data_IF_714643409282
#
_entry.id   IF_714643409282
#
_cell.length_a   1.000
_cell.length_b   1.000
_cell.length_c   1.000
_cell.angle_alpha   90.00
_cell.angle_beta   90.00
_cell.angle_gamma   90.00
#
_symmetry.space_group_name_H-M   'P 1'
#
loop_
_entity.id
_entity.type
_entity.pdbx_description
1 polymer ?
#
# COMPACT_ATOMS: atom_id res chain seq x y z
N UNK A 1 -6.21 -11.06 31.07
CA UNK A 1 -5.03 -11.01 29.82
C UNK A 1 -5.51 -9.90 29.13
N UNK A 2 -5.10 -9.16 28.53
CA UNK A 2 -5.40 -8.24 27.36
C UNK A 2 -4.94 -8.87 26.25
N UNK A 3 -6.45 -8.95 25.32
CA UNK A 3 -6.26 -8.92 24.10
C UNK A 3 -5.56 -7.46 22.73
N UNK A 4 -4.76 -7.69 22.44
CA UNK A 4 -4.17 -6.68 21.50
C UNK A 4 -5.30 -6.95 20.09
N UNK A 5 -5.75 -5.98 20.17
CA UNK A 5 -6.23 -5.91 19.09
C UNK A 5 -5.38 -5.44 17.89
N UNK A 6 -5.05 -6.34 16.99
CA UNK A 6 -4.67 -6.00 15.94
C UNK A 6 -5.24 -4.93 15.05
N UNK A 7 -4.72 -3.54 14.49
CA UNK A 7 -5.61 -2.85 13.11
C UNK A 7 -5.58 -3.46 12.31
N UNK A 8 -7.02 -3.45 11.63
CA UNK A 8 -7.27 -3.93 10.43
C UNK A 8 -8.60 -2.72 10.62
N UNK A 9 -9.12 -2.01 9.83
CA UNK A 9 -10.08 -1.23 9.96
C UNK A 9 -9.30 0.35 9.96
N UNK A 10 -9.53 1.29 8.55
CA UNK A 10 -9.22 2.42 8.82
C UNK A 10 -8.56 2.85 7.14
N UNK A 11 -9.27 2.59 5.92
CA UNK A 11 -9.00 2.52 4.68
C UNK A 11 -9.82 3.17 4.22
N UNK A 12 -10.66 4.27 4.57
CA UNK A 12 -10.70 5.23 2.59
C UNK A 12 -10.47 7.22 3.55
N UNK A 13 -10.16 7.21 4.68
CA UNK A 13 -10.29 8.61 4.77
C UNK A 13 -9.78 9.50 6.21
N UNK A 14 -9.77 8.12 7.02
CA UNK A 14 -9.73 8.43 8.95
C UNK A 14 -8.55 7.82 9.26
N UNK A 15 -7.20 8.65 9.02
CA UNK A 15 -6.13 8.74 9.72
C UNK A 15 -5.14 10.16 9.87
N UNK A 16 -5.78 10.79 9.75
CA UNK A 16 -5.28 12.22 10.00
C UNK A 16 -5.96 13.21 11.13
N UNK A 17 -6.25 13.06 12.75
CA UNK A 17 -6.62 13.74 13.81
C UNK A 17 -5.35 13.59 14.35
N UNK A 18 -4.68 14.95 14.80
CA UNK A 18 -4.47 15.56 15.47
C UNK A 18 -3.84 17.35 15.31
N UNK A 19 -4.73 18.10 16.38
CA UNK A 19 -4.05 19.43 16.64
C UNK A 19 -2.30 19.75 16.83
N UNK A 20 -1.69 20.68 16.15
CA UNK A 20 -0.74 21.13 16.40
C UNK A 20 -0.39 22.90 15.88
N UNK A 21 -0.80 23.60 16.87
CA UNK A 21 -0.83 25.16 16.67
C UNK A 21 0.68 25.71 16.48
N UNK A 22 1.30 25.78 15.60
CA UNK A 22 2.50 26.18 15.49
C UNK A 22 2.90 26.59 13.81
N UNK A 23 2.43 27.98 13.54
CA UNK A 23 3.36 28.77 12.83
C UNK A 23 5.04 28.90 12.44
N UNK A 24 5.43 28.34 11.22
CA UNK A 24 6.70 28.71 10.93
C UNK A 24 6.81 29.05 9.49
N UNK A 25 6.88 30.13 8.62
CA UNK A 25 7.26 29.82 7.70
C UNK A 25 8.45 29.89 7.48
N UNK A 26 9.32 29.45 5.55
CA UNK A 26 10.41 29.45 5.22
C UNK A 26 9.96 30.01 3.97
N UNK A 27 11.12 31.23 3.59
CA UNK A 27 11.25 31.75 2.52
C UNK A 27 11.90 30.74 1.62
N UNK A 28 11.08 30.82 0.06
CA UNK A 28 11.41 29.89 -1.00
C UNK A 28 13.04 30.31 -1.97
N UNK A 29 13.80 29.46 -1.72
CA UNK A 29 14.91 29.47 -2.66
C UNK A 29 14.44 28.48 -3.52
N UNK A 30 15.09 28.99 -5.06
CA UNK A 30 14.39 28.42 -5.95
C UNK A 30 14.68 26.99 -6.88
N UNK A 31 13.23 26.22 -6.79
CA UNK A 31 13.15 24.74 -7.19
C UNK A 31 12.54 24.92 -8.74
N UNK A 32 13.63 24.18 -9.65
CA UNK A 32 13.22 24.04 -10.54
C UNK A 32 12.21 23.10 -11.48
N UNK A 33 10.66 24.68 -11.59
CA UNK A 33 9.84 23.93 -11.81
C UNK A 33 9.32 24.49 -13.37
N UNK A 34 10.25 23.49 -14.35
CA UNK A 34 9.63 24.49 -15.78
C UNK A 34 8.66 23.12 -15.79
N UNK A 35 7.14 23.62 -16.63
CA UNK A 35 5.80 23.00 -16.56
C UNK A 35 5.84 21.61 -17.28
N UNK A 36 6.65 21.75 -18.28
CA UNK A 36 7.03 20.25 -18.68
C UNK A 36 6.99 19.00 -17.74
N UNK A 37 8.12 18.91 -17.24
CA UNK A 37 8.31 18.04 -15.67
C UNK A 37 6.98 18.00 -14.96
N UNK A 38 6.76 19.08 -14.71
CA UNK A 38 5.44 18.97 -14.34
C UNK A 38 4.05 18.32 -14.80
N UNK A 39 3.97 18.39 -15.58
CA UNK A 39 3.28 17.79 -16.74
C UNK A 39 3.29 16.35 -17.07
N UNK A 40 4.74 15.62 -16.60
CA UNK A 40 4.90 14.51 -16.98
C UNK A 40 4.73 13.70 -15.60
N UNK A 41 4.82 14.20 -14.99
CA UNK A 41 3.72 13.79 -13.22
C UNK A 41 2.58 13.61 -13.24
N UNK A 42 2.10 14.70 -13.92
CA UNK A 42 0.23 14.93 -13.93
C UNK A 42 -0.11 13.10 -14.54
N UNK A 43 0.48 13.26 -15.86
CA UNK A 43 0.52 12.67 -17.04
C UNK A 43 0.53 11.06 -16.88
N UNK A 44 1.54 10.58 -15.62
CA UNK A 44 2.33 9.45 -14.58
C UNK A 44 1.04 9.31 -14.22
N UNK A 45 0.33 10.14 -13.03
CA UNK A 45 -0.53 9.83 -12.40
C UNK A 45 -1.98 9.19 -12.98
N UNK A 46 -2.46 9.93 -14.37
CA UNK A 46 -3.48 9.57 -15.19
C UNK A 46 -3.20 8.51 -15.44
N UNK A 47 -2.46 8.49 -15.85
CA UNK A 47 -2.09 6.81 -16.92
C UNK A 47 -2.52 5.68 -16.07
N UNK A 48 -2.02 5.36 -14.70
CA UNK A 48 -2.24 4.71 -13.63
C UNK A 48 -3.68 4.44 -13.40
N UNK A 49 -4.42 5.59 -13.30
CA UNK A 49 -6.31 5.80 -13.47
C UNK A 49 -6.26 5.01 -14.82
N UNK A 50 -5.93 5.62 -15.69
CA UNK A 50 -6.80 5.41 -16.85
C UNK A 50 -6.25 3.70 -16.97
N UNK A 51 -5.52 3.35 -16.97
CA UNK A 51 -4.90 1.65 -16.75
C UNK A 51 -5.77 0.33 -15.97
N UNK A 52 -5.98 1.72 -14.50
CA UNK A 52 -7.26 0.97 -13.83
C UNK A 52 -8.40 0.51 -14.57
N UNK A 53 -8.94 1.97 -15.16
CA UNK A 53 -10.11 1.83 -15.45
C UNK A 53 -10.40 0.94 -16.80
N UNK A 54 -9.07 0.88 -17.58
CA UNK A 54 -9.04 -0.18 -18.55
C UNK A 54 -8.93 -1.92 -18.13
N UNK A 55 -9.23 -1.84 -17.27
CA UNK A 55 -8.30 -3.09 -16.39
C UNK A 55 -7.35 -3.63 -16.65
N UNK A 56 -5.94 -3.44 -17.32
CA UNK A 56 -5.17 -3.10 -17.90
C UNK A 56 -4.25 -2.87 -16.19
N UNK A 57 -4.41 -4.08 -15.33
CA UNK A 57 -3.44 -4.44 -14.08
C UNK A 57 -2.18 -4.41 -14.34
N UNK A 58 -1.37 -5.11 -15.61
CA UNK A 58 -0.08 -4.97 -15.53
C UNK A 58 0.64 -4.00 -15.38
N UNK A 59 -0.59 -3.05 -16.47
CA UNK A 59 0.77 -1.57 -16.60
C UNK A 59 0.22 -0.58 -15.17
N UNK A 60 -0.99 -0.63 -14.30
CA UNK A 60 -1.42 -0.72 -13.24
C UNK A 60 -0.41 -0.61 -12.60
N UNK A 61 -0.01 -2.01 -11.99
CA UNK A 61 1.32 -1.93 -11.15
C UNK A 61 2.36 -1.55 -12.23
N UNK A 62 2.87 -1.64 -13.14
CA UNK A 62 4.00 -0.93 -13.64
C UNK A 62 4.49 0.29 -13.21
N UNK A 63 3.91 1.17 -13.60
CA UNK A 63 3.01 2.90 -13.14
C UNK A 63 3.48 3.06 -11.59
N UNK A 64 3.07 1.94 -10.53
CA UNK A 64 3.49 1.77 -9.29
C UNK A 64 4.72 1.56 -8.74
N UNK A 65 5.64 1.13 -9.52
CA UNK A 65 6.74 0.43 -9.48
C UNK A 65 6.82 -0.77 -8.53
N UNK A 66 5.53 -1.27 -8.21
CA UNK A 66 5.38 -2.12 -7.30
C UNK A 66 5.70 -3.84 -8.62
N UNK A 67 6.30 -4.81 -7.53
CA UNK A 67 6.62 -5.71 -7.99
C UNK A 67 6.30 -7.08 -7.86
N UNK A 68 5.65 -6.84 -6.64
CA UNK A 68 4.77 -7.97 -5.48
C UNK A 68 3.09 -8.41 -6.26
N UNK A 69 3.16 -9.40 -6.89
CA UNK A 69 1.56 -9.67 -6.94
C UNK A 69 0.72 -10.03 -5.81
N UNK A 70 1.68 -10.01 -5.44
CA UNK A 70 0.43 -10.15 -3.70
C UNK A 70 0.11 -8.77 -3.25
N UNK A 71 0.89 -7.80 -3.92
CA UNK A 71 0.60 -6.41 -3.50
C UNK A 71 -0.78 -6.00 -3.29
N UNK A 72 -0.94 -5.49 -1.54
CA UNK A 72 -2.46 -4.92 -1.06
C UNK A 72 -3.12 -4.64 -2.01
N UNK A 73 -2.65 -3.29 -2.71
CA UNK A 73 -3.38 -2.52 -3.41
C UNK A 73 -3.39 -3.52 -5.15
N UNK A 74 -3.07 -4.03 -5.36
CA UNK A 74 -3.80 -5.11 -6.58
C UNK A 74 -4.61 -5.65 -6.10
N UNK A 75 -4.85 -6.38 -5.01
CA UNK A 75 -5.48 -7.16 -4.71
C UNK A 75 -7.20 -6.07 -4.42
N UNK A 76 -7.10 -5.32 -3.94
CA UNK A 76 -8.27 -4.16 -3.67
C UNK A 76 -8.63 -3.56 -4.92
N UNK A 77 -7.27 -3.64 -6.36
CA UNK A 77 -8.02 -3.20 -7.49
C UNK A 77 -8.86 -4.16 -8.25
N UNK A 78 -8.39 -5.56 -7.86
CA UNK A 78 -8.89 -6.36 -8.36
C UNK A 78 -10.85 -7.13 -7.89
N UNK A 79 -10.47 -6.95 -6.88
CA UNK A 79 -11.90 -7.05 -5.93
C UNK A 79 -12.77 -6.34 -6.20
N UNK A 80 -12.20 -4.75 -6.30
CA UNK A 80 -13.20 -3.86 -6.59
C UNK A 80 -13.71 -4.09 -8.12
N UNK A 81 -12.96 -4.13 -9.20
CA UNK A 81 -13.36 -4.58 -10.41
C UNK A 81 -14.24 -6.05 -10.77
N UNK A 82 -14.31 -7.04 -9.60
CA UNK A 82 -14.85 -8.27 -9.78
C UNK A 82 -16.04 -7.58 -9.01
N UNK A 83 -16.18 -7.07 -8.51
CA UNK A 83 -17.52 -6.00 -7.59
C UNK A 83 -17.98 -5.05 -8.57
N UNK A 84 -17.93 -4.86 -9.39
CA UNK A 84 -18.23 -3.88 -11.00
C UNK A 84 -18.07 -2.47 -10.48
N UNK A 85 -16.94 -2.02 -10.45
CA UNK A 85 -16.03 -0.76 -10.32
C UNK A 85 -15.63 -0.69 -12.17
N UNK A 86 -16.11 0.46 -12.35
CA UNK A 86 -16.03 0.25 -14.10
C UNK A 86 -14.89 1.34 -14.02
N UNK A 87 -14.57 2.70 -13.88
CA UNK A 87 -13.92 3.59 -13.84
C UNK A 87 -13.86 4.67 -13.34
N UNK A 88 -12.63 5.13 -13.35
CA UNK A 88 -12.38 6.57 -12.44
C UNK A 88 -12.35 7.81 -13.85
N UNK A 89 -13.91 8.51 -13.47
CA UNK A 89 -14.14 10.03 -13.74
C UNK A 89 -13.92 10.97 -13.33
N UNK A 90 -13.17 12.59 -14.05
CA UNK A 90 -12.79 13.71 -13.29
C UNK A 90 -11.65 13.74 -12.27
N UNK A 91 -10.77 13.04 -12.65
CA UNK A 91 -9.46 12.50 -12.29
C UNK A 91 -8.62 14.36 -12.39
N UNK A 92 -8.71 14.47 -11.21
CA UNK A 92 -7.83 15.93 -11.25
C UNK A 92 -6.46 15.09 -10.44
N UNK A 93 -5.33 15.80 -10.91
CA UNK A 93 -4.17 15.75 -9.73
C UNK A 93 -3.10 16.88 -9.60
N UNK A 94 -3.11 17.69 -8.40
CA UNK A 94 -1.99 18.27 -8.19
C UNK A 94 -0.87 17.94 -7.20
N UNK A 95 0.80 18.11 -7.96
CA UNK A 95 1.54 17.93 -7.49
C UNK A 95 2.36 18.70 -6.58
N UNK A 96 2.99 18.48 -5.73
CA UNK A 96 4.22 19.46 -5.10
C UNK A 96 4.93 18.74 -4.62
N UNK A 97 6.13 20.10 -4.55
CA UNK A 97 7.62 19.22 -4.45
C UNK A 97 7.80 18.94 -2.78
N UNK A 98 8.82 18.24 -2.88
CA UNK A 98 9.09 17.77 -1.17
C UNK A 98 10.37 18.57 -0.96
N UNK A 99 10.78 18.10 0.02
CA UNK A 99 11.81 19.18 0.86
C UNK A 99 13.20 18.19 0.43
N UNK A 100 12.53 17.20 0.20
CA UNK A 100 13.78 16.13 -0.33
C UNK A 100 14.24 16.58 -2.01
N UNK A 101 14.91 17.08 -2.16
CA UNK A 101 15.05 17.29 -3.54
C UNK A 101 14.29 16.72 -5.27
N UNK A 102 14.44 15.64 -4.74
CA UNK A 102 14.16 14.59 -5.58
C UNK A 102 12.26 13.88 -6.12
N UNK A 103 11.78 14.05 -4.48
CA UNK A 103 10.50 13.87 -4.33
C UNK A 103 9.22 14.20 -4.64
N UNK A 104 8.21 14.50 -5.12
CA UNK A 104 7.15 15.05 -4.86
C UNK A 104 5.75 14.03 -4.13
N UNK A 105 4.91 15.60 -3.56
CA UNK A 105 3.56 14.82 -3.05
C UNK A 105 2.28 15.01 -4.25
N UNK A 106 1.79 13.85 -4.74
CA UNK A 106 0.65 14.11 -5.19
C UNK A 106 -0.77 13.73 -5.27
N UNK A 107 -1.67 14.75 -4.62
CA UNK A 107 -3.00 14.63 -4.24
C UNK A 107 -4.05 14.78 -5.73
N UNK A 108 -4.82 13.48 -5.18
CA UNK A 108 -5.47 12.87 -6.37
C UNK A 108 -7.12 13.40 -5.76
N UNK A 109 -8.03 13.48 -6.78
CA UNK A 109 -9.05 13.55 -6.62
C UNK A 109 -10.14 13.38 -7.79
N UNK A 110 -11.04 12.10 -7.31
CA UNK A 110 -11.53 11.27 -8.42
C UNK A 110 -13.67 11.01 -8.34
N UNK A 111 -13.60 10.59 -9.59
CA UNK A 111 -15.12 10.26 -9.55
C UNK A 111 -15.34 9.02 -9.64
N UNK A 112 -15.68 7.69 -8.84
CA UNK A 112 -15.57 6.18 -9.37
C UNK A 112 -17.22 6.03 -9.85
N UNK A 113 -16.57 5.29 -10.90
CA UNK A 113 -18.34 4.70 -11.61
C UNK A 113 -18.09 3.48 -11.23
N UNK A 114 -19.32 2.89 -10.57
CA UNK A 114 -19.78 1.63 -10.14
C UNK A 114 -21.06 1.27 -10.85
N UNK A 115 -21.09 -0.16 -11.70
CA UNK A 115 -22.21 -0.29 -12.36
C UNK A 115 -23.56 -0.21 -11.52
N UNK A 116 -23.57 -0.66 -10.10
CA UNK A 116 -24.69 -1.18 -9.08
C UNK A 116 -24.69 0.24 -8.79
N UNK A 117 -24.40 1.48 -9.09
CA UNK A 117 -24.80 2.61 -8.19
C UNK A 117 -24.89 3.82 -9.09
N UNK A 118 -26.04 4.31 -9.41
CA UNK A 118 -26.22 5.30 -10.07
C UNK A 118 -25.52 6.30 -9.93
N UNK A 119 -25.29 7.26 -8.62
CA UNK A 119 -24.40 8.15 -8.74
C UNK A 119 -22.86 7.59 -8.66
N UNK A 120 -22.12 8.88 -9.36
CA UNK A 120 -20.81 8.86 -8.60
C UNK A 120 -20.11 8.87 -7.26
N UNK A 121 -18.73 8.30 -7.27
CA UNK A 121 -18.45 8.21 -5.82
C UNK A 121 -17.58 8.96 -5.84
N UNK A 122 -17.21 9.94 -4.65
CA UNK A 122 -15.84 10.80 -4.58
C UNK A 122 -15.38 10.24 -4.26
N UNK A 123 -13.85 10.69 -4.26
CA UNK A 123 -12.63 9.76 -3.87
C UNK A 123 -11.58 10.96 -3.93
N UNK A 124 -10.54 10.82 -2.86
CA UNK A 124 -9.52 11.18 -2.50
C UNK A 124 -8.43 10.22 -2.41
N UNK A 125 -7.17 10.62 -2.76
CA UNK A 125 -5.82 9.57 -2.53
C UNK A 125 -5.08 10.63 -2.70
N UNK A 126 -3.34 10.22 -1.71
CA UNK A 126 -2.07 10.81 -1.79
C UNK A 126 -1.08 9.99 -1.92
N UNK A 127 -0.37 10.26 -2.87
CA UNK A 127 1.20 9.39 -3.40
C UNK A 127 2.36 10.00 -3.65
N UNK A 128 3.37 9.83 -2.81
CA UNK A 128 4.89 9.78 -2.73
C UNK A 128 5.02 9.74 -4.55
N UNK A 129 5.44 10.69 -5.16
CA UNK A 129 6.29 10.16 -6.35
C UNK A 129 7.50 10.38 -6.45
N UNK A 130 8.37 9.49 -6.69
CA UNK A 130 10.23 8.98 -6.55
C UNK A 130 10.26 8.81 -7.82
N UNK A 131 11.23 9.62 -8.22
CA UNK A 131 12.37 9.58 -9.53
C UNK A 131 12.89 8.36 -9.55
N UNK A 132 13.21 7.37 -10.32
CA UNK A 132 14.15 6.30 -10.42
C UNK A 132 15.25 6.65 -11.39
N UNK A 133 16.21 6.13 -11.11
CA UNK A 133 17.54 6.54 -11.68
C UNK A 133 17.51 6.10 -13.19
N UNK A 134 16.70 5.52 -13.48
CA UNK A 134 16.36 5.63 -15.27
C UNK A 134 15.51 6.63 -15.76
N UNK A 135 15.10 7.16 -14.46
CA UNK A 135 14.34 8.27 -14.94
C UNK A 135 12.47 8.28 -14.99
N UNK A 136 11.98 6.54 -14.80
CA UNK A 136 10.92 6.33 -14.48
C UNK A 136 10.32 7.35 -13.14
N UNK A 137 9.10 7.12 -13.41
CA UNK A 137 8.25 7.49 -11.87
C UNK A 137 7.69 6.15 -11.43
N UNK A 138 7.61 6.18 -9.59
CA UNK A 138 6.60 5.35 -9.37
C UNK A 138 5.93 6.31 -8.27
N UNK A 139 5.15 5.52 -7.89
CA UNK A 139 3.73 6.03 -7.33
C UNK A 139 3.57 5.11 -5.76
N UNK A 140 4.08 5.91 -4.84
CA UNK A 140 3.96 5.32 -3.28
C UNK A 140 2.66 5.50 -1.96
N UNK A 141 2.16 4.59 -1.82
CA UNK A 141 1.05 4.64 -1.27
C UNK A 141 1.17 4.62 0.09
N UNK A 142 2.25 3.88 0.67
CA UNK A 142 3.22 3.98 1.85
C UNK A 142 4.53 4.37 1.93
N UNK A 143 5.13 5.08 1.94
CA UNK A 143 6.41 5.52 2.30
C UNK A 143 7.21 5.23 3.31
N UNK A 144 8.04 5.27 3.63
CA UNK A 144 9.03 4.83 4.67
C UNK A 144 8.64 6.54 6.01
N UNK A 145 9.25 5.35 7.11
CA UNK A 145 8.33 6.71 7.85
C UNK A 145 8.98 8.10 7.63
N UNK A 146 10.05 8.22 7.44
CA UNK A 146 10.20 9.65 7.39
C UNK A 146 9.71 10.20 6.28
N UNK A 147 9.73 9.98 5.26
CA UNK A 147 8.64 10.48 4.23
C UNK A 147 7.19 10.73 4.30
N UNK A 148 7.02 9.66 5.16
CA UNK A 148 5.73 9.88 5.81
C UNK A 148 5.40 11.12 6.84
N UNK A 149 6.44 10.85 7.60
CA UNK A 149 5.96 12.32 8.36
C UNK A 149 6.09 13.53 7.79
N UNK A 150 7.44 13.82 6.75
CA UNK A 150 7.25 15.07 5.67
C UNK A 150 5.84 15.03 5.27
N UNK A 151 5.30 14.11 4.45
CA UNK A 151 3.81 14.30 3.75
C UNK A 151 2.66 14.69 4.41
N UNK A 152 2.44 14.59 5.56
CA UNK A 152 1.88 14.53 6.65
C UNK A 152 1.90 16.20 6.78
N UNK A 153 3.19 16.83 7.38
CA UNK A 153 3.02 17.95 7.67
C UNK A 153 2.68 19.17 6.10
N UNK A 154 3.65 18.73 4.79
CA UNK A 154 2.92 19.07 3.63
C UNK A 154 1.41 19.06 3.49
N UNK A 155 0.68 17.95 4.03
CA UNK A 155 -0.71 18.08 3.54
C UNK A 155 -1.52 18.67 4.39
N UNK A 156 -1.47 18.91 5.66
CA UNK A 156 -1.52 20.35 6.53
C UNK A 156 -1.29 21.54 5.86
N UNK A 157 -0.07 21.79 5.68
CA UNK A 157 0.82 23.60 5.06
C UNK A 157 -0.24 23.72 4.29
N UNK A 158 -0.48 22.78 3.51
CA UNK A 158 -1.05 22.68 2.03
C UNK A 158 -2.60 22.67 2.12
N UNK A 159 -2.98 22.45 2.92
CA UNK A 159 -4.80 22.63 3.27
C UNK A 159 -5.63 21.40 2.54
N UNK A 160 -5.02 20.20 2.39
CA UNK A 160 -5.03 19.21 1.60
C UNK A 160 -6.38 17.81 2.52
N UNK A 161 -5.55 18.43 4.16
CA UNK A 161 -6.94 17.40 4.80
C UNK A 161 -7.79 18.31 4.76
N UNK A 162 -8.25 19.34 4.91
CA UNK A 162 -9.64 19.99 4.71
C UNK A 162 -10.12 19.69 3.35
N UNK A 163 -9.49 19.57 2.09
CA UNK A 163 -9.83 19.10 0.89
C UNK A 163 -10.59 17.61 0.94
N UNK A 164 -9.80 16.63 1.57
CA UNK A 164 -9.66 15.45 2.15
C UNK A 164 -11.38 15.28 2.95
N UNK A 165 -10.86 15.83 3.80
CA UNK A 165 -12.56 15.87 4.84
C UNK A 165 -13.57 16.40 4.12
N UNK A 166 -13.48 17.23 3.33
CA UNK A 166 -14.61 17.84 1.96
C UNK A 166 -15.27 16.66 1.07
N UNK A 167 -14.48 15.40 0.61
CA UNK A 167 -14.67 14.81 -0.27
C UNK A 167 -15.40 13.86 0.64
N UNK A 168 -14.70 13.46 2.04
CA UNK A 168 -15.16 12.55 2.95
C UNK A 168 -16.70 12.51 3.40
N UNK A 169 -16.91 13.98 3.66
CA UNK A 169 -18.23 14.36 3.55
C UNK A 169 -18.96 13.77 2.90
N UNK A 170 -19.00 14.89 1.65
CA UNK A 170 -19.69 14.38 0.18
C UNK A 170 -19.84 12.74 -0.07
N UNK A 171 -19.30 11.97 0.38
CA UNK A 171 -18.72 10.36 0.57
C UNK A 171 -19.76 9.88 1.36
N UNK A 172 -19.61 10.34 2.44
CA UNK A 172 -20.80 9.63 3.57
C UNK A 172 -21.88 10.47 2.98
N UNK A 173 -22.53 11.67 2.83
CA UNK A 173 -23.81 11.62 2.65
C UNK A 173 -24.33 11.01 1.17
N UNK A 174 -23.45 10.42 0.81
CA UNK A 174 -24.03 9.47 -0.30
C UNK A 174 -24.26 8.37 -0.02
N UNK A 175 -23.32 7.76 1.16
CA UNK A 175 -23.34 6.58 1.29
C UNK A 175 -24.79 6.66 2.74
N UNK A 176 -24.79 7.70 3.04
CA UNK A 176 -25.80 7.75 3.99
C UNK A 176 -27.35 7.66 3.01
N UNK A 177 -27.18 8.11 1.96
CA UNK A 177 -28.50 8.56 0.94
C UNK A 177 -29.07 7.16 -0.17
N UNK A 178 -27.95 6.44 -0.04
CA UNK A 178 -27.78 5.56 -1.04
C UNK A 178 -27.39 4.05 -0.37
N UNK A 179 -28.33 3.24 0.06
CA UNK A 179 -28.20 2.08 0.32
C UNK A 179 -27.47 0.37 -0.17
N UNK A 180 -26.78 0.80 -1.70
CA UNK A 180 -26.29 0.29 -2.33
C UNK A 180 -24.48 0.46 -2.41
N UNK A 181 -24.46 1.66 -1.94
CA UNK A 181 -23.13 2.35 -1.95
C UNK A 181 -22.99 1.36 -0.26
N UNK A 182 -23.71 1.60 0.56
CA UNK A 182 -23.29 0.79 1.93
C UNK A 182 -23.41 -0.94 1.52
N UNK A 183 -24.04 -1.53 0.76
CA UNK A 183 -24.26 -3.01 0.64
C UNK A 183 -22.39 -3.10 -0.38
N UNK A 184 -22.29 -2.51 -1.05
CA UNK A 184 -21.67 -2.32 -2.30
C UNK A 184 -20.07 -2.12 -1.37
N UNK A 185 -20.02 -1.00 -0.69
CA UNK A 185 -18.76 -1.22 0.37
C UNK A 185 -18.28 -2.00 1.16
N UNK A 186 -19.31 -2.66 1.85
CA UNK A 186 -19.14 -3.83 2.86
C UNK A 186 -18.50 -5.12 2.24
N UNK A 187 -19.31 -5.60 1.06
CA UNK A 187 -18.83 -6.62 0.27
C UNK A 187 -17.40 -6.67 -0.13
N UNK A 188 -17.31 -5.75 -0.37
CA UNK A 188 -15.98 -5.21 -0.92
C UNK A 188 -14.80 -5.19 0.37
N UNK A 189 -15.03 -4.50 0.93
CA UNK A 189 -15.00 -5.05 2.05
C UNK A 189 -14.14 -6.28 2.95
N UNK A 190 -15.51 -6.54 2.88
CA UNK A 190 -15.43 -8.66 3.03
C UNK A 190 -14.40 -9.63 2.71
N UNK A 191 -14.37 -8.94 0.67
CA UNK A 191 -13.72 -9.65 0.33
C UNK A 191 -12.29 -9.38 -0.06
N UNK A 192 -11.79 -8.03 0.28
CA UNK A 192 -10.91 -7.94 0.32
C UNK A 192 -9.93 -8.27 1.61
N UNK A 193 -10.52 -8.53 2.75
CA UNK A 193 -10.11 -9.40 4.30
C UNK A 193 -9.91 -10.35 3.96
N UNK A 194 -11.07 -11.46 2.99
CA UNK A 194 -10.72 -12.49 2.96
C UNK A 194 -9.73 -12.86 1.87
N UNK A 195 -9.23 -12.00 1.18
CA UNK A 195 -8.14 -12.39 0.30
C UNK A 195 -6.65 -11.92 1.18
N UNK A 196 -6.71 -10.89 2.35
CA UNK A 196 -5.87 -10.58 2.46
C UNK A 196 -5.37 -11.71 3.31
N UNK A 197 -6.57 -12.16 3.90
CA UNK A 197 -5.93 -13.80 4.97
C UNK A 197 -5.29 -14.80 3.72
N UNK A 198 -6.22 -14.94 3.02
CA UNK A 198 -5.05 -15.74 1.80
C UNK A 198 -3.76 -15.67 1.50
N UNK A 199 -3.67 -14.61 1.22
CA UNK A 199 -2.81 -14.23 0.50
C UNK A 199 -1.67 -13.81 1.86
N UNK A 200 -2.00 -13.83 2.80
CA UNK A 200 -1.02 -13.69 4.02
C UNK A 200 -0.98 -14.84 4.16
N UNK A 201 -1.92 -16.36 4.68
CA UNK A 201 -1.71 -17.81 4.86
C UNK A 201 -0.73 -18.12 3.71
N UNK A 202 -0.71 -17.82 2.54
CA UNK A 202 0.20 -18.41 1.33
C UNK A 202 1.37 -17.96 1.35
N UNK A 203 1.46 -16.80 1.81
CA UNK A 203 2.72 -16.19 2.02
C UNK A 203 3.85 -16.66 3.11
N UNK A 204 2.75 -16.86 4.50
CA UNK A 204 3.43 -17.75 5.47
C UNK A 204 3.47 -19.27 5.17
N UNK A 205 2.99 -19.98 4.47
CA UNK A 205 2.65 -21.02 3.62
C UNK A 205 3.91 -21.24 2.76
N UNK A 206 4.47 -20.02 1.96
CA UNK A 206 5.63 -20.35 0.36
C UNK A 206 6.68 -20.33 0.91
N UNK A 207 7.01 -20.17 1.73
CA UNK A 207 8.50 -20.58 2.48
C UNK A 207 8.82 -21.92 3.61
N UNK A 208 8.20 -23.00 2.81
CA UNK A 208 8.65 -24.01 3.42
C UNK A 208 9.75 -24.94 3.33
N UNK A 209 10.73 -24.83 4.08
CA UNK A 209 11.62 -25.78 3.62
C UNK A 209 12.08 -26.88 4.10
N UNK A 210 11.70 -27.99 3.10
CA UNK A 210 12.00 -29.46 3.59
C UNK A 210 13.33 -29.72 3.84
N UNK A 211 13.71 -30.22 5.09
CA UNK A 211 15.05 -30.39 5.54
C UNK A 211 15.47 -31.53 4.59
N UNK A 212 16.62 -31.65 4.10
CA UNK A 212 17.14 -32.70 3.41
C UNK A 212 17.90 -33.40 4.18
N UNK A 213 18.67 -34.15 3.50
CA UNK A 213 20.35 -35.25 4.18
C UNK A 213 21.15 -34.28 4.26
N UNK A 214 21.31 -34.21 5.43
CA UNK A 214 22.51 -33.29 6.20
C UNK A 214 22.70 -32.21 6.11
N UNK A 215 21.42 -31.68 6.31
CA UNK A 215 21.44 -30.49 6.45
C UNK A 215 21.26 -30.00 8.41
N UNK A 216 21.59 -28.89 8.97
CA UNK A 216 21.40 -28.31 10.12
C UNK A 216 20.90 -26.70 10.01
N UNK A 217 19.77 -26.43 11.25
CA UNK A 217 19.27 -25.18 11.19
C UNK A 217 20.67 -23.86 10.63
N UNK A 218 21.57 -24.37 11.06
CA UNK A 218 22.13 -22.86 10.43
C UNK A 218 22.77 -23.02 8.96
N UNK A 219 23.07 -23.95 8.35
CA UNK A 219 23.27 -24.48 6.88
C UNK A 219 21.68 -23.57 6.31
N UNK A 220 20.62 -24.03 6.60
CA UNK A 220 19.16 -23.46 6.11
C UNK A 220 18.73 -22.17 6.41
N UNK A 221 19.15 -21.56 7.62
CA UNK A 221 19.53 -20.27 8.19
C UNK A 221 20.46 -19.49 6.84
N UNK A 222 21.26 -19.82 6.56
CA UNK A 222 22.69 -19.28 5.80
C UNK A 222 22.01 -19.67 3.99
N UNK A 223 21.69 -20.71 3.54
CA UNK A 223 21.03 -20.71 2.71
C UNK A 223 19.85 -19.87 2.28
N UNK A 224 18.71 -20.58 3.39
CA UNK A 224 17.02 -19.45 3.04
C UNK A 224 17.23 -18.07 3.53
N UNK A 225 17.96 -17.49 4.63
CA UNK A 225 17.97 -16.32 5.14
C UNK A 225 18.79 -15.24 5.08
N UNK A 226 19.85 -16.05 4.15
CA UNK A 226 20.96 -15.21 3.67
C UNK A 226 22.36 -15.06 5.31
N UNK A 227 22.02 -15.19 6.18
CA UNK A 227 22.60 -15.65 7.13
C UNK A 227 22.75 -16.58 8.47
N UNK A 228 23.73 -17.39 8.37
CA UNK A 228 23.66 -18.60 9.04
C UNK A 228 23.07 -18.30 11.12
N UNK A 229 23.81 -16.89 11.25
CA UNK A 229 23.47 -16.73 12.51
C UNK A 229 21.99 -16.60 12.88
N UNK A 230 20.65 -15.99 12.21
CA UNK A 230 19.74 -16.07 12.08
C UNK A 230 18.92 -17.57 12.02
N UNK A 231 20.00 -18.96 12.44
CA UNK A 231 19.56 -20.09 12.52
C UNK A 231 18.69 -20.10 14.00
N UNK A 232 19.01 -18.72 15.16
CA UNK A 232 18.07 -18.95 16.39
C UNK A 232 16.86 -18.66 16.06
N UNK A 233 16.33 -17.80 15.28
CA UNK A 233 15.11 -17.35 15.07
C UNK A 233 14.48 -18.40 14.32
N UNK A 234 15.13 -18.69 12.95
CA UNK A 234 14.48 -19.90 13.09
C UNK A 234 14.22 -21.55 13.07
N UNK A 235 14.85 -21.63 14.37
CA UNK A 235 14.46 -22.43 15.45
C UNK A 235 13.38 -21.85 16.28
N UNK A 236 13.27 -20.92 16.81
CA UNK A 236 12.35 -20.26 17.60
C UNK A 236 11.13 -20.80 16.63
N UNK A 237 10.86 -19.92 15.75
CA UNK A 237 9.40 -20.04 14.71
C UNK A 237 8.68 -21.70 15.00
N UNK A 238 10.19 -22.10 14.53
CA UNK A 238 9.71 -23.68 14.10
C UNK A 238 9.56 -24.25 15.95
N UNK A 239 10.10 -23.56 16.96
CA UNK A 239 10.09 -24.69 18.38
C UNK A 239 9.09 -25.71 18.67
N UNK A 240 7.50 -25.45 17.97
CA UNK A 240 6.66 -26.19 18.25
C UNK A 240 6.66 -27.05 17.44
N UNK A 241 7.05 -27.62 16.62
CA UNK A 241 7.80 -28.42 15.23
C UNK A 241 8.72 -29.41 15.77
N UNK A 242 9.93 -28.63 16.07
CA UNK A 242 11.33 -29.15 16.35
C UNK A 242 11.26 -29.56 17.53
N UNK A 243 10.57 -29.22 18.51
CA UNK A 243 10.67 -29.40 19.85
C UNK A 243 11.95 -28.61 20.74
N UNK A 244 12.19 -29.39 22.18
CA UNK A 244 13.33 -28.69 23.09
C UNK A 244 14.49 -29.04 22.50
N UNK A 245 14.86 -30.00 21.51
CA UNK A 245 16.33 -30.16 21.03
C UNK A 245 16.61 -29.34 19.41
N UNK A 246 17.32 -28.44 19.30
CA UNK A 246 17.18 -27.70 18.38
C UNK A 246 18.22 -28.74 16.85
N UNK A 247 18.81 -29.46 17.50
CA UNK A 247 19.58 -30.27 16.49
C UNK A 247 18.80 -31.57 15.95
N UNK A 248 17.83 -31.53 16.29
CA UNK A 248 16.88 -32.28 15.83
C UNK A 248 15.77 -32.33 14.66
N UNK A 249 16.42 -31.72 13.46
CA UNK A 249 15.71 -31.84 12.69
C UNK A 249 15.32 -33.33 11.51
N UNK A 250 14.85 -34.00 11.09
CA UNK A 250 15.11 -34.89 10.28
C UNK A 250 14.53 -34.39 8.81
N UNK A 251 15.42 -35.47 8.22
CA UNK A 251 14.81 -35.17 6.22
C UNK A 251 13.31 -35.64 6.52
N UNK A 252 13.03 -34.27 5.21
CA UNK A 252 11.23 -34.10 4.87
C UNK A 252 10.75 -33.77 5.98
N UNK A 253 11.31 -33.05 7.10
CA UNK A 253 10.69 -31.91 8.36
C UNK A 253 10.56 -30.94 7.51
N UNK A 254 9.38 -30.12 7.64
CA UNK A 254 9.13 -28.93 7.06
C UNK A 254 9.26 -27.91 8.39
N UNK A 255 10.09 -26.43 7.85
CA UNK A 255 10.27 -25.79 8.60
C UNK A 255 10.04 -24.56 8.13
N UNK A 256 9.11 -23.55 8.79
CA UNK A 256 8.45 -21.85 8.47
C UNK A 256 9.82 -21.25 8.12
N UNK A 257 10.41 -20.67 7.08
CA UNK A 257 11.12 -19.91 6.77
C UNK A 257 10.48 -18.45 7.01
N UNK A 258 11.21 -17.71 7.69
CA UNK A 258 10.51 -15.92 7.44
C UNK A 258 11.66 -15.03 6.45
N UNK A 259 11.85 -15.02 5.22
CA UNK A 259 12.92 -13.99 4.51
C UNK A 259 11.89 -12.78 4.88
N UNK A 260 13.12 -12.14 5.75
CA UNK A 260 12.68 -10.82 5.73
C UNK A 260 12.72 -10.10 4.20
N UNK A 261 12.16 -9.82 3.17
CA UNK A 261 11.86 -9.33 2.01
C UNK A 261 13.06 -8.13 2.41
N UNK A 262 14.25 -8.28 2.20
CA UNK A 262 15.48 -6.91 1.54
C UNK A 262 14.24 -6.27 0.90
N UNK A 263 14.06 -4.67 1.47
CA UNK A 263 13.58 -3.28 1.60
C UNK A 263 15.34 -2.87 0.42
#
# INVERSE_FOLDING_TARGET
>A
MRMRTKKVLAWCCMALAFAFAGNFGVQAEEIPTDAESVQEMIDHVKAYYDAVSASDLQKANELRGEKNPADEILQEVLAAHEHGKQRYENVCVKVYPMEKEEDWLAFVTYELRVESIEDLMPGAEVYVLEKQADGSWWMIKEPNQQTAEEAKQMIHELAIDEDILRIDEEYNQLYAENPDVAVWTKEIQQEIAERYTLVQEENNASEKYVVKKGDCLWSIAQEQMGDGIKWTILYQKNRTIIGENPDLIPEGMQLSIENEISR
#
